data_IF_971554996435
#
_entry.id   IF_971554996435
#
_cell.length_a   1.000
_cell.length_b   1.000
_cell.length_c   1.000
_cell.angle_alpha   90.00
_cell.angle_beta   90.00
_cell.angle_gamma   90.00
#
_symmetry.space_group_name_H-M   'P 1'
#
loop_
_entity.id
_entity.type
_entity.pdbx_description
1 polymer ?
#
# COMPACT_ATOMS: atom_id res chain seq x y z
N UNK A 1 17.70 -6.26 0.09
CA UNK A 1 16.96 -5.75 1.04
C UNK A 1 15.54 -6.04 0.56
N UNK A 2 14.68 -7.02 1.56
CA UNK A 2 13.14 -7.47 1.01
C UNK A 2 12.24 -6.67 1.00
N UNK A 3 11.98 -5.78 2.48
CA UNK A 3 10.74 -4.97 2.16
C UNK A 3 10.92 -3.50 1.98
N UNK A 4 11.93 -2.91 1.60
CA UNK A 4 12.05 -1.40 1.74
C UNK A 4 12.20 -0.71 2.63
N UNK A 5 11.68 0.28 2.93
CA UNK A 5 11.37 1.45 4.19
C UNK A 5 10.24 1.89 4.34
N UNK A 6 10.11 2.45 5.32
CA UNK A 6 8.91 2.98 5.70
C UNK A 6 8.46 4.46 5.53
N UNK A 7 7.46 5.10 4.59
CA UNK A 7 7.59 6.49 4.52
C UNK A 7 6.42 7.03 5.31
N UNK A 8 6.91 8.15 5.99
CA UNK A 8 6.03 8.94 6.39
C UNK A 8 4.99 9.67 5.10
N UNK A 9 3.54 10.36 5.42
CA UNK A 9 3.01 10.75 3.97
C UNK A 9 3.82 11.89 3.23
N UNK A 10 4.03 12.57 3.88
CA UNK A 10 4.76 14.23 3.40
C UNK A 10 5.88 13.69 2.90
N UNK A 11 7.03 12.46 3.38
CA UNK A 11 8.52 12.22 2.17
C UNK A 11 7.84 11.06 1.45
N UNK A 12 6.61 10.37 1.46
CA UNK A 12 5.93 9.76 0.32
C UNK A 12 5.96 10.45 -1.08
N UNK A 13 5.47 11.85 -0.47
CA UNK A 13 4.55 13.11 -1.22
C UNK A 13 5.87 13.93 -2.37
N UNK A 14 6.94 13.75 -1.25
CA UNK A 14 8.33 14.50 -1.91
C UNK A 14 7.92 15.90 -2.76
N UNK A 15 7.06 16.53 -1.54
CA UNK A 15 6.32 18.08 -1.56
C UNK A 15 5.39 18.06 -2.78
N UNK A 16 5.31 16.70 -3.71
CA UNK A 16 3.98 17.11 -4.26
C UNK A 16 2.44 17.01 -3.96
N UNK A 17 1.99 18.20 -4.80
CA UNK A 17 -0.18 17.83 -4.51
C UNK A 17 -0.66 16.58 -4.28
N UNK A 18 -1.59 16.32 -3.69
CA UNK A 18 -1.98 15.31 -3.34
C UNK A 18 -2.85 15.12 -4.99
N UNK A 19 -3.10 13.88 -5.62
CA UNK A 19 -4.06 13.43 -6.14
C UNK A 19 -5.08 12.67 -6.31
N UNK A 20 -6.34 12.56 -7.11
CA UNK A 20 -7.38 11.65 -6.58
C UNK A 20 -7.42 11.15 -8.34
N UNK A 21 -6.83 11.25 -9.51
CA UNK A 21 -6.98 10.89 -10.85
C UNK A 21 -6.17 9.28 -11.04
N UNK A 22 -7.18 9.07 -12.17
CA UNK A 22 -6.07 7.47 -12.71
C UNK A 22 -5.56 8.03 -13.96
N UNK A 23 -4.45 8.31 -14.49
CA UNK A 23 -3.45 7.99 -13.36
C UNK A 23 -3.30 9.61 -12.51
N UNK A 24 -2.03 8.88 -11.48
CA UNK A 24 -1.72 10.28 -9.90
C UNK A 24 -1.24 11.20 -10.72
N UNK A 25 -0.41 11.12 -11.76
CA UNK A 25 0.80 12.18 -11.93
C UNK A 25 1.99 12.58 -11.19
N UNK A 26 1.70 11.37 -9.97
CA UNK A 26 2.76 12.05 -8.80
C UNK A 26 3.38 11.67 -8.34
N UNK A 27 4.75 12.07 -9.04
CA UNK A 27 6.13 11.19 -8.98
C UNK A 27 6.89 10.79 -7.46
N UNK A 28 6.28 12.20 -6.22
CA UNK A 28 6.68 11.29 -4.94
C UNK A 28 8.31 10.80 -4.90
N UNK A 29 8.62 9.88 -3.89
CA UNK A 29 9.71 9.04 -3.56
C UNK A 29 9.94 8.04 -5.11
N UNK A 30 9.39 8.23 -6.26
CA UNK A 30 9.22 7.02 -7.21
C UNK A 30 10.51 7.71 -8.26
N UNK A 31 11.24 6.93 -8.59
CA UNK A 31 11.91 7.20 -10.10
C UNK A 31 11.20 7.64 -11.03
N UNK A 32 11.85 8.55 -11.50
CA UNK A 32 11.82 9.10 -12.80
C UNK A 32 10.89 8.25 -14.04
N UNK A 33 9.78 8.63 -14.46
CA UNK A 33 8.58 7.98 -14.83
C UNK A 33 7.58 7.03 -14.27
N UNK A 34 7.81 6.94 -13.19
CA UNK A 34 6.94 6.33 -12.20
C UNK A 34 5.72 7.14 -11.22
N UNK A 35 5.08 6.82 -10.95
CA UNK A 35 4.12 7.62 -9.90
C UNK A 35 3.76 7.10 -8.84
N UNK A 36 3.56 7.72 -7.78
CA UNK A 36 3.04 6.47 -6.79
C UNK A 36 0.99 6.57 -7.01
N UNK A 37 0.59 5.66 -6.75
CA UNK A 37 -1.17 4.99 -7.33
C UNK A 37 -1.91 5.95 -6.52
N UNK A 38 -2.74 6.88 -6.93
CA UNK A 38 -4.09 7.72 -6.11
C UNK A 38 -4.98 6.33 -5.45
N UNK A 39 -5.75 7.10 -4.84
CA UNK A 39 -6.94 5.75 -4.19
C UNK A 39 -7.80 5.63 -5.64
N UNK A 40 -8.15 6.06 -6.34
CA UNK A 40 -8.87 6.16 -7.86
C UNK A 40 -7.78 4.97 -8.45
N UNK A 41 -6.64 4.75 -8.24
CA UNK A 41 -5.77 3.59 -9.33
C UNK A 41 -5.45 2.45 -8.34
N UNK A 42 -5.64 2.64 -7.13
CA UNK A 42 -6.16 1.57 -6.04
C UNK A 42 -7.47 0.67 -6.48
N UNK A 43 -8.53 1.84 -6.44
CA UNK A 43 -9.64 1.32 -6.65
C UNK A 43 -10.07 0.70 -8.53
N UNK A 44 -9.07 1.24 -9.27
CA UNK A 44 -8.79 0.37 -10.26
C UNK A 44 -8.58 -0.49 -10.53
N UNK A 45 -7.69 -1.17 -10.04
CA UNK A 45 -6.58 -2.52 -9.31
C UNK A 45 -7.81 -3.24 -8.76
N UNK A 46 -8.11 -3.06 -7.50
CA UNK A 46 -9.04 -4.15 -6.86
C UNK A 46 -10.65 -4.53 -7.71
N UNK A 47 -10.90 -3.56 -8.88
CA UNK A 47 -11.89 -3.73 -9.39
C UNK A 47 -11.40 -4.55 -10.73
N UNK A 48 -10.68 -4.58 -11.33
CA UNK A 48 -10.01 -5.19 -12.27
C UNK A 48 -9.68 -6.44 -11.55
N UNK A 49 -10.00 -7.04 -10.29
CA UNK A 49 -9.19 -8.27 -9.78
C UNK A 49 -10.66 -8.89 -9.32
N UNK A 50 -12.10 -8.29 -9.47
CA UNK A 50 -13.11 -8.85 -8.67
C UNK A 50 -13.79 -8.14 -7.63
N UNK A 51 -12.97 -7.03 -7.17
CA UNK A 51 -13.48 -6.25 -6.33
C UNK A 51 -12.15 -6.24 -5.01
N UNK A 52 -12.79 -5.76 -4.01
CA UNK A 52 -11.72 -5.57 -2.73
C UNK A 52 -11.79 -6.84 -1.96
N UNK A 53 -12.71 -7.48 -1.87
CA UNK A 53 -13.15 -8.45 -1.02
C UNK A 53 -12.55 -9.74 -1.83
N UNK A 54 -11.88 -10.18 -2.61
CA UNK A 54 -10.94 -10.93 -3.29
C UNK A 54 -9.55 -10.68 -3.87
N UNK A 55 -9.50 -8.98 -4.14
CA UNK A 55 -7.84 -8.60 -4.79
C UNK A 55 -7.13 -8.93 -3.76
N UNK A 56 -6.92 -8.81 -2.09
CA UNK A 56 -6.14 -9.30 -1.68
C UNK A 56 -5.26 -10.32 -1.50
N UNK A 57 -6.14 -11.78 -1.97
CA UNK A 57 -5.35 -12.76 -2.03
C UNK A 57 -4.64 -12.61 -3.16
N UNK A 58 -5.08 -12.13 -4.24
CA UNK A 58 -4.28 -12.27 -5.75
C UNK A 58 -3.19 -11.17 -6.12
N UNK A 59 -3.30 -10.37 -4.96
CA UNK A 59 -1.81 -9.73 -4.69
C UNK A 59 -0.67 -10.09 -4.03
N UNK A 60 -1.28 -10.50 -2.73
CA UNK A 60 -0.09 -11.10 -1.61
C UNK A 60 0.85 -12.15 -2.04
N UNK A 61 1.67 -11.81 -1.75
CA UNK A 61 2.68 -13.18 -2.04
C UNK A 61 2.40 -14.33 -1.20
N UNK A 62 2.56 -15.23 -2.35
CA UNK A 62 2.41 -16.97 -1.87
C UNK A 62 3.29 -17.33 -1.04
N UNK A 63 1.96 -18.26 -0.08
CA UNK A 63 2.59 -18.91 1.48
C UNK A 63 3.47 -17.82 2.58
N UNK A 64 4.17 -18.85 3.17
CA UNK A 64 4.06 -17.99 4.64
C UNK A 64 5.29 -17.38 5.01
N UNK A 65 6.48 -17.66 3.95
CA UNK A 65 7.99 -17.16 3.67
C UNK A 65 7.90 -15.68 4.71
N UNK A 66 6.83 -14.69 4.31
CA UNK A 66 7.39 -13.77 4.79
C UNK A 66 5.60 -13.05 5.62
N UNK A 67 4.63 -13.72 5.02
CA UNK A 67 3.12 -13.40 5.41
C UNK A 67 3.22 -14.80 6.60
N UNK A 68 2.36 -13.97 7.74
CA UNK A 68 1.99 -15.16 9.16
C UNK A 68 0.78 -16.06 8.56
N UNK A 69 0.84 -17.68 8.52
CA UNK A 69 0.09 -18.27 8.67
C UNK A 69 -1.18 -18.13 9.01
N UNK A 70 -2.68 -18.03 8.23
CA UNK A 70 -2.57 -18.83 7.14
C UNK A 70 -1.92 -17.63 5.98
N UNK A 71 -2.32 -16.66 6.09
CA UNK A 71 -1.93 -15.61 4.58
C UNK A 71 -2.90 -16.38 3.21
N UNK A 72 -4.15 -16.51 3.65
CA UNK A 72 -5.37 -16.75 3.78
C UNK A 72 -5.46 -16.45 2.23
N UNK A 73 -5.92 -17.70 1.07
CA UNK A 73 -6.05 -17.67 -0.25
C UNK A 73 -4.88 -16.33 -1.63
N UNK A 74 -3.84 -16.47 -0.69
CA UNK A 74 -2.60 -15.72 -0.96
C UNK A 74 -2.25 -16.27 -2.36
N UNK A 75 -1.95 -16.14 -3.53
CA UNK A 75 -2.28 -17.03 -5.04
C UNK A 75 -1.03 -16.30 -6.16
N UNK A 76 -0.59 -14.42 -5.56
CA UNK A 76 -0.03 -13.74 -6.36
C UNK A 76 -0.12 -13.96 -7.72
N UNK A 77 -1.00 -14.20 -7.91
CA UNK A 77 -1.61 -14.75 -9.55
C UNK A 77 -0.89 -12.81 -10.66
N UNK A 78 -0.95 -12.02 -10.08
CA UNK A 78 -0.95 -10.83 -10.37
C UNK A 78 0.72 -10.48 -10.86
N UNK A 79 1.43 -11.14 -10.21
CA UNK A 79 3.01 -10.41 -9.62
C UNK A 79 3.21 -9.75 -9.01
N UNK A 80 1.92 -9.09 -8.39
CA UNK A 80 2.18 -7.61 -7.90
C UNK A 80 3.09 -8.06 -6.14
N UNK A 81 3.05 -9.03 -6.13
CA UNK A 81 3.96 -9.64 -4.78
C UNK A 81 4.13 -8.69 -3.51
N UNK A 82 2.75 -8.25 -3.01
CA UNK A 82 1.93 -7.71 -1.64
C UNK A 82 3.58 -8.32 -0.44
N UNK A 83 3.94 -7.53 0.14
CA UNK A 83 4.83 -7.89 1.50
C UNK A 83 4.56 -7.20 2.23
N UNK A 84 4.34 -8.21 3.63
CA UNK A 84 4.08 -7.64 5.38
C UNK A 84 4.69 -6.99 5.76
N UNK A 85 5.59 -5.43 5.15
CA UNK A 85 6.36 -4.69 6.05
C UNK A 85 6.21 -3.93 7.12
N UNK A 86 4.87 -4.12 7.71
CA UNK A 86 4.30 -3.60 8.94
C UNK A 86 4.05 -2.28 8.47
N UNK A 87 4.49 -1.46 10.06
CA UNK A 87 3.92 -0.40 9.96
C UNK A 87 5.17 0.50 10.61
N UNK A 88 5.22 1.91 10.95
CA UNK A 88 5.89 2.45 11.83
C UNK A 88 4.98 3.56 12.54
N UNK A 89 4.75 3.84 13.66
CA UNK A 89 3.77 4.31 14.35
C UNK A 89 4.76 6.28 14.72
N UNK A 90 4.05 7.07 14.85
CA UNK A 90 3.94 8.09 15.35
C UNK A 90 5.50 8.76 15.92
N UNK A 91 5.28 7.66 17.22
CA UNK A 91 6.66 7.52 18.17
C UNK A 91 7.74 7.08 18.22
N UNK A 92 7.84 6.55 16.37
CA UNK A 92 9.13 5.74 15.83
C UNK A 92 8.95 4.29 16.58
N UNK A 93 8.34 3.76 17.14
CA UNK A 93 7.78 1.94 17.09
C UNK A 93 7.39 1.20 16.11
N UNK A 94 8.03 0.37 15.47
CA UNK A 94 7.35 -0.30 14.15
C UNK A 94 6.49 -1.48 14.88
N UNK A 95 5.62 -1.97 14.01
CA UNK A 95 4.26 -2.93 14.68
C UNK A 95 3.98 -3.22 13.05
N UNK A 96 3.27 -4.76 13.31
CA UNK A 96 2.54 -5.64 12.72
C UNK A 96 3.36 -6.43 11.64
N UNK A 97 4.91 -6.23 11.74
CA UNK A 97 5.69 -7.48 10.79
C UNK A 97 5.21 -8.46 10.52
N UNK A 98 5.00 -9.00 9.47
CA UNK A 98 4.27 -10.25 9.36
C UNK A 98 3.15 -10.27 8.93
N UNK A 99 2.12 -9.77 9.53
CA UNK A 99 0.71 -9.44 10.05
C UNK A 99 0.34 -8.78 8.90
N UNK A 100 0.46 -7.30 8.72
CA UNK A 100 0.45 -6.19 7.66
C UNK A 100 1.14 -5.76 6.89
N UNK A 101 0.55 -5.81 5.56
CA UNK A 101 1.15 -4.73 4.43
C UNK A 101 0.58 -3.07 3.96
N UNK A 102 0.81 -2.40 4.57
CA UNK A 102 0.68 -1.36 4.22
C UNK A 102 0.86 -0.66 2.74
N UNK A 103 0.32 -0.18 2.29
CA UNK A 103 1.06 1.12 0.99
C UNK A 103 0.52 2.55 1.62
N UNK A 104 0.72 3.51 0.95
CA UNK A 104 0.70 4.75 0.87
C UNK A 104 -0.25 5.00 -0.83
N UNK A 105 -1.30 5.84 -0.18
CA UNK A 105 -1.84 6.48 -1.68
C UNK A 105 -1.43 7.92 -2.35
N UNK A 106 -1.45 8.81 -3.13
CA UNK A 106 -1.04 9.78 -3.34
C UNK A 106 -2.32 10.86 -3.07
N UNK A 107 -3.36 10.38 -2.38
CA UNK A 107 -4.53 10.45 -2.28
C UNK A 107 -5.03 11.24 -0.94
N UNK A 108 -4.92 12.79 -0.67
CA UNK A 108 -5.26 13.57 0.49
C UNK A 108 -6.50 13.07 1.17
N UNK A 109 -6.55 12.84 2.57
CA UNK A 109 -8.23 12.36 3.02
C UNK A 109 -8.17 13.66 4.08
N UNK A 110 -7.56 14.66 4.18
CA UNK A 110 -7.74 16.46 4.97
C UNK A 110 -6.29 15.90 5.07
N UNK A 111 -6.24 17.35 6.27
CA UNK A 111 -5.44 18.02 6.27
C UNK A 111 -4.10 17.23 7.41
N UNK A 112 -4.50 16.44 8.39
CA UNK A 112 -3.96 15.58 9.10
C UNK A 112 -3.45 13.92 8.26
N UNK A 113 -4.77 13.78 7.51
CA UNK A 113 -5.19 12.19 7.36
C UNK A 113 -4.69 12.22 5.55
N UNK A 114 -4.28 11.03 4.91
CA UNK A 114 -4.14 10.58 4.01
C UNK A 114 -4.82 9.08 3.61
N UNK A 115 -4.60 8.98 2.85
CA UNK A 115 -5.33 7.50 2.54
C UNK A 115 -4.33 6.25 1.94
N UNK A 116 -4.44 5.02 2.68
CA UNK A 116 -3.95 3.74 2.10
C UNK A 116 -4.97 2.47 2.24
N UNK A 117 -3.84 1.80 1.84
CA UNK A 117 -4.38 0.35 1.67
C UNK A 117 -3.27 -0.39 2.35
N UNK A 118 -4.38 -1.25 2.73
CA UNK A 118 -3.79 -2.58 3.47
C UNK A 118 -3.93 -3.69 3.34
N UNK A 119 -3.71 -5.12 3.69
CA UNK A 119 -4.00 -6.47 3.47
C UNK A 119 -3.53 -7.11 4.66
N UNK A 120 -4.01 -7.84 5.15
CA UNK A 120 -4.06 -8.80 6.56
C UNK A 120 -3.81 -10.12 6.45
N UNK A 121 -2.96 -10.39 6.60
CA UNK A 121 -2.72 -12.06 6.75
C UNK A 121 -3.73 -13.17 6.60
N UNK A 122 -4.57 -12.97 7.38
CA UNK A 122 -5.60 -14.18 7.58
C UNK A 122 -6.77 -13.57 6.76
N UNK A 123 -6.68 -12.79 5.71
CA UNK A 123 -7.89 -12.21 4.69
C UNK A 123 -7.67 -12.07 3.88
N UNK A 124 -8.68 -12.14 2.51
CA UNK A 124 -8.18 -12.27 1.12
C UNK A 124 -8.47 -10.62 0.37
N UNK A 125 -9.00 -9.58 1.50
CA UNK A 125 -9.33 -8.26 1.38
C UNK A 125 -8.07 -7.33 0.96
N UNK A 126 -8.59 -6.06 0.33
CA UNK A 126 -7.76 -5.51 0.27
C UNK A 126 -8.76 -3.79 1.27
N UNK A 127 -8.25 -3.52 1.93
CA UNK A 127 -8.68 -2.63 2.94
C UNK A 127 -8.49 -1.27 2.74
N UNK A 128 -9.02 -0.14 2.96
CA UNK A 128 -9.32 1.26 2.49
C UNK A 128 -9.17 1.81 3.71
N UNK A 129 -7.74 2.16 4.08
CA UNK A 129 -8.10 3.55 5.73
C UNK A 129 -7.80 4.41 5.56
N UNK A 130 -8.06 5.07 6.05
CA UNK A 130 -7.44 6.73 6.78
C UNK A 130 -6.75 6.89 7.86
N UNK A 131 -5.89 7.50 7.68
CA UNK A 131 -4.33 7.22 8.78
C UNK A 131 -3.82 9.04 8.60
N UNK A 132 -3.38 8.59 9.95
CA UNK A 132 -2.78 10.22 10.32
C UNK A 132 -0.95 10.14 9.26
N UNK A 133 -0.99 11.45 8.68
CA UNK A 133 0.08 11.42 8.03
C UNK A 133 1.54 11.08 8.74
N UNK A 134 1.75 11.14 9.45
CA UNK A 134 2.69 11.00 10.58
C UNK A 134 3.24 9.74 10.49
N UNK A 135 1.95 8.91 10.39
CA UNK A 135 2.79 6.78 10.51
C UNK A 135 3.39 6.48 9.28
N UNK A 136 4.63 5.42 9.23
CA UNK A 136 5.06 5.41 8.20
C UNK A 136 4.85 3.70 7.41
N UNK A 137 4.47 4.09 6.22
CA UNK A 137 4.05 2.77 5.91
C UNK A 137 4.70 2.83 4.11
N UNK A 138 4.45 1.59 3.43
CA UNK A 138 5.24 1.15 2.19
C UNK A 138 5.44 1.96 0.99
N UNK A 139 5.82 1.96 0.20
CA UNK A 139 5.34 2.95 -1.32
C UNK A 139 5.68 1.96 -2.11
N UNK A 140 4.33 1.63 -3.47
CA UNK A 140 4.74 1.42 -4.46
C UNK A 140 4.55 2.38 -5.51
N UNK A 141 5.17 2.21 -6.80
CA UNK A 141 5.50 3.04 -7.99
C UNK A 141 4.72 2.50 -8.77
N UNK A 142 3.84 2.78 -9.77
CA UNK A 142 3.57 2.43 -11.04
C UNK A 142 4.27 3.24 -12.03
N UNK A 143 4.39 2.77 -13.09
CA UNK A 143 5.20 3.14 -14.42
C UNK A 143 4.12 4.17 -15.18
N UNK A 144 4.23 5.56 -15.65
CA UNK A 144 3.73 6.37 -16.47
C UNK A 144 3.52 5.82 -17.76
#
# INVERSE_FOLDING_TARGET
>A
TTYGVLYNWTAAMDGEASSTTNPSGIQGVCPTGWHLPSDAEWAGLTNYLGGTSVAGGKLKETGTTHWASPNTDATNETGFTALPGGNRANNGSFANFGYYGYWWSATEGGTYYAWARGMYFSSYDVYRYLYTKELGFSVRCVRD
#
